data_IF_541053503890
#
_entry.id   IF_541053503890
#
_cell.length_a   1.000
_cell.length_b   1.000
_cell.length_c   1.000
_cell.angle_alpha   90.00
_cell.angle_beta   90.00
_cell.angle_gamma   90.00
#
_symmetry.space_group_name_H-M   'P 1'
#
loop_
_entity.id
_entity.type
_entity.pdbx_description
1 polymer ?
#
# COMPACT_ATOMS: atom_id res chain seq x y z
N UNK A 1 -2.84 -9.15 12.38
CA UNK A 1 -2.93 -7.80 12.95
C UNK A 1 -3.31 -7.69 14.13
N UNK A 2 -2.79 -7.15 15.70
CA UNK A 2 -3.00 -7.44 16.75
C UNK A 2 -3.85 -6.54 17.67
N UNK A 3 -4.07 -5.21 17.22
CA UNK A 3 -4.78 -4.34 17.73
C UNK A 3 -5.89 -4.27 17.65
N UNK A 4 -7.19 -4.48 18.50
CA UNK A 4 -8.25 -3.97 18.17
C UNK A 4 -8.30 -2.40 17.73
N UNK A 5 -9.49 -2.09 16.71
CA UNK A 5 -10.31 -2.72 16.38
C UNK A 5 -10.09 -3.63 15.29
N UNK A 6 -8.63 -3.29 14.70
CA UNK A 6 -8.10 -3.53 13.33
C UNK A 6 -7.23 -4.77 13.38
N UNK A 7 -7.57 -6.01 14.20
CA UNK A 7 -7.59 -7.38 14.59
C UNK A 7 -8.48 -8.24 13.63
N UNK A 8 -9.91 -7.48 13.85
CA UNK A 8 -11.02 -8.23 13.32
C UNK A 8 -10.96 -7.83 11.15
N UNK A 9 -10.72 -8.46 10.40
CA UNK A 9 -10.52 -8.70 9.07
C UNK A 9 -11.83 -7.94 8.26
N UNK A 10 -12.98 -7.61 9.37
CA UNK A 10 -14.31 -7.10 8.19
C UNK A 10 -14.23 -5.68 9.01
N UNK A 11 -13.01 -5.01 9.97
CA UNK A 11 -13.24 -3.72 10.55
C UNK A 11 -12.29 -3.11 9.24
N UNK A 12 -11.24 -3.93 8.92
CA UNK A 12 -10.31 -3.72 8.06
C UNK A 12 -10.53 -3.90 6.07
N UNK A 13 -11.71 -4.57 6.34
CA UNK A 13 -12.54 -4.59 4.88
C UNK A 13 -13.32 -3.36 5.10
N UNK A 14 -13.94 -3.22 5.54
CA UNK A 14 -14.72 -1.85 6.01
C UNK A 14 -14.05 -0.56 5.68
N UNK A 15 -13.07 -0.30 5.82
CA UNK A 15 -11.85 0.90 5.71
C UNK A 15 -11.25 0.71 3.96
N UNK A 16 -11.26 -0.72 3.83
CA UNK A 16 -10.76 -0.33 2.43
C UNK A 16 -11.66 -0.01 1.45
N UNK A 17 -12.81 -0.37 1.58
CA UNK A 17 -14.20 -0.05 0.68
C UNK A 17 -14.51 1.35 1.01
N UNK A 18 -14.16 1.84 1.97
CA UNK A 18 -14.76 3.37 2.34
C UNK A 18 -13.54 4.41 1.81
N UNK A 19 -12.54 4.16 0.89
CA UNK A 19 -11.70 5.18 0.56
C UNK A 19 -11.95 5.07 -0.98
N UNK A 20 -12.15 6.17 -1.84
CA UNK A 20 -12.21 6.57 -2.98
C UNK A 20 -10.68 6.84 -3.77
N UNK A 21 -9.80 5.70 -4.31
CA UNK A 21 -8.73 5.47 -4.93
C UNK A 21 -8.54 6.49 -5.98
N UNK A 22 -9.72 6.72 -6.93
CA UNK A 22 -9.86 7.30 -7.97
C UNK A 22 -9.37 8.48 -7.30
N UNK A 23 -10.34 9.48 -6.77
CA UNK A 23 -9.77 11.07 -6.13
C UNK A 23 -8.84 11.19 -5.52
N UNK A 24 -8.04 10.05 -4.85
CA UNK A 24 -7.01 9.88 -4.27
C UNK A 24 -5.72 9.97 -5.06
N UNK A 25 -5.63 9.71 -6.58
CA UNK A 25 -4.76 9.42 -7.58
C UNK A 25 -4.79 10.85 -8.21
N UNK A 26 -6.23 11.27 -8.19
CA UNK A 26 -6.76 12.64 -8.57
C UNK A 26 -6.42 13.50 -8.18
N UNK A 27 -6.65 13.72 -7.01
CA UNK A 27 -6.35 14.90 -5.93
C UNK A 27 -4.55 15.00 -5.15
N UNK A 28 -4.48 13.56 -4.70
CA UNK A 28 -3.09 13.41 -3.63
C UNK A 28 -1.91 13.47 -4.85
N UNK A 29 -2.09 12.87 -5.89
CA UNK A 29 -0.75 12.45 -6.37
C UNK A 29 -1.21 13.20 -8.13
N UNK A 30 -2.51 13.99 -8.01
CA UNK A 30 -2.11 14.58 -8.90
C UNK A 30 -2.38 14.28 -10.55
N UNK A 31 -2.91 12.82 -10.79
CA UNK A 31 -2.75 12.03 -11.29
C UNK A 31 -1.57 11.44 -12.08
N UNK A 32 -0.65 11.75 -11.69
CA UNK A 32 0.94 11.06 -11.45
C UNK A 32 0.93 9.47 -10.63
N UNK A 33 0.02 8.68 -10.98
CA UNK A 33 0.10 7.16 -10.32
C UNK A 33 -0.55 6.91 -10.81
N UNK A 34 -1.31 5.17 -10.47
CA UNK A 34 -2.33 4.54 -10.15
C UNK A 34 -3.08 4.10 -9.13
N UNK A 35 -4.35 3.56 -9.52
CA UNK A 35 -5.08 2.81 -8.22
C UNK A 35 -4.05 1.57 -7.53
N UNK A 36 -4.40 1.43 -6.60
CA UNK A 36 -3.73 0.57 -5.45
C UNK A 36 -4.93 -0.54 -5.67
N UNK A 37 -4.50 -2.05 -5.16
CA UNK A 37 -5.53 -3.10 -5.16
C UNK A 37 -5.36 -3.67 -3.33
N UNK A 38 -4.25 -2.57 -2.38
CA UNK A 38 -4.26 -3.21 -0.99
C UNK A 38 -3.24 -4.65 -1.13
N UNK A 39 -2.69 -4.03 -1.55
CA UNK A 39 -1.16 -5.05 -1.91
C UNK A 39 -0.32 -4.52 -2.59
N UNK A 40 1.20 -4.55 -1.94
CA UNK A 40 2.71 -3.84 -2.18
C UNK A 40 3.19 -4.21 -3.88
N UNK A 41 2.29 -4.60 -4.99
CA UNK A 41 2.98 -5.20 -5.94
C UNK A 41 2.30 -4.49 -7.01
N UNK A 42 3.25 -3.33 -7.49
CA UNK A 42 2.65 -2.40 -8.94
C UNK A 42 2.51 -2.74 -10.37
N UNK A 43 1.66 -2.84 -10.99
CA UNK A 43 1.67 -3.37 -12.27
C UNK A 43 2.64 -3.53 -13.04
N UNK A 44 3.76 -2.96 -12.99
CA UNK A 44 5.39 -2.55 -13.23
C UNK A 44 6.06 -3.30 -12.41
N UNK A 45 5.91 -4.51 -11.77
CA UNK A 45 6.83 -5.32 -11.25
C UNK A 45 6.42 -6.51 -11.55
N UNK A 46 7.47 -7.74 -12.09
CA UNK A 46 6.94 -8.95 -11.98
C UNK A 46 5.81 -9.58 -11.03
N UNK A 47 4.79 -11.10 -11.67
CA UNK A 47 4.47 -11.45 -10.97
C UNK A 47 2.73 -10.50 -10.35
N UNK A 48 2.82 -9.18 -10.63
CA UNK A 48 1.28 -8.82 -10.59
C UNK A 48 0.03 -9.76 -10.59
N UNK A 49 -0.77 -9.45 -9.65
CA UNK A 49 -1.85 -10.02 -10.01
C UNK A 49 -2.69 -9.01 -10.66
N UNK A 50 -2.55 -9.19 -12.26
CA UNK A 50 -3.57 -8.07 -12.85
C UNK A 50 -5.12 -8.78 -13.09
N UNK A 51 -4.97 -9.64 -13.05
CA UNK A 51 -6.79 -10.43 -13.07
C UNK A 51 -7.58 -10.44 -11.44
N UNK A 52 -6.68 -9.70 -10.45
CA UNK A 52 -7.37 -9.18 -9.09
C UNK A 52 -8.62 -8.50 -9.08
N UNK A 53 -9.99 -8.37 -9.21
CA UNK A 53 -10.38 -7.70 -9.00
C UNK A 53 -10.43 -6.20 -8.63
N UNK A 54 -10.59 -4.99 -8.88
CA UNK A 54 -10.35 -3.60 -8.22
C UNK A 54 -11.07 -3.78 -7.39
N UNK A 55 -10.42 -3.19 -6.05
CA UNK A 55 -11.25 -2.81 -4.95
C UNK A 55 -12.09 -1.32 -5.62
N UNK A 56 -13.25 -1.43 -5.17
CA UNK A 56 -14.40 0.05 -5.88
C UNK A 56 -14.93 0.37 -4.20
N UNK A 57 -14.05 1.68 -4.62
CA UNK A 57 -15.49 3.37 -3.49
C UNK A 57 -16.74 2.40 -3.18
N UNK A 58 -16.80 1.60 -1.82
CA UNK A 58 -18.46 1.20 -2.12
C UNK A 58 -18.65 2.01 -0.44
N UNK A 59 -19.14 2.46 -0.40
CA UNK A 59 -20.15 2.65 0.83
C UNK A 59 -21.22 1.38 1.53
N UNK A 60 -22.32 1.18 0.91
CA UNK A 60 -22.67 0.13 1.63
C UNK A 60 -22.13 -1.26 1.56
N UNK A 61 -20.81 -1.42 1.01
CA UNK A 61 -20.23 -2.65 1.45
C UNK A 61 -19.24 -2.28 2.54
N UNK A 62 -18.92 -1.34 2.68
CA UNK A 62 -18.15 -0.43 3.85
C UNK A 62 -19.05 -1.06 4.86
N UNK A 63 -20.29 -0.51 4.80
CA UNK A 63 -21.08 -0.76 6.42
C UNK A 63 -21.87 -2.16 6.32
N UNK A 64 -21.85 -2.82 5.42
CA UNK A 64 -22.18 -4.60 5.48
C UNK A 64 -21.18 -5.04 6.36
N UNK A 65 -19.84 -5.14 5.92
CA UNK A 65 -18.41 -4.89 6.65
C UNK A 65 -18.55 -4.89 7.75
N UNK A 66 -18.72 -3.51 8.41
CA UNK A 66 -19.09 -3.18 9.84
C UNK A 66 -20.01 -3.13 10.86
N UNK A 67 -21.18 -4.22 9.74
CA UNK A 67 -22.19 -5.08 10.60
C UNK A 67 -21.87 -6.29 10.78
N UNK A 68 -21.08 -7.08 10.04
CA UNK A 68 -20.35 -8.08 10.07
C UNK A 68 -19.39 -8.08 10.92
N UNK A 69 -18.40 -7.07 11.74
CA UNK A 69 -18.26 -6.56 12.69
C UNK A 69 -18.41 -6.63 14.06
N UNK A 70 -19.79 -6.29 13.68
CA UNK A 70 -20.92 -6.22 14.58
C UNK A 70 -21.11 -4.55 15.34
N UNK A 71 -20.43 -3.85 14.33
CA UNK A 71 -20.63 -2.63 14.45
C UNK A 71 -21.60 -1.56 13.54
N UNK A 72 -22.11 -0.21 14.09
CA UNK A 72 -23.18 0.10 13.21
C UNK A 72 -21.94 1.32 13.17
N UNK A 73 -21.09 2.02 13.51
CA UNK A 73 -20.28 3.12 13.44
C UNK A 73 -18.58 2.43 13.96
N UNK A 74 -17.80 3.06 13.81
CA UNK A 74 -16.22 3.01 13.80
C UNK A 74 -15.91 4.03 14.06
N UNK A 75 -15.06 4.39 15.54
CA UNK A 75 -14.46 5.75 15.79
C UNK A 75 -12.99 5.33 15.62
N UNK A 76 -12.17 6.14 14.89
CA UNK A 76 -11.10 5.04 14.84
C UNK A 76 -9.82 6.40 14.94
N UNK A 77 -8.74 6.83 14.89
CA UNK A 77 -7.38 7.52 15.14
C UNK A 77 -6.71 7.02 13.78
N UNK A 78 -6.01 7.94 13.48
CA UNK A 78 -4.82 7.98 12.27
C UNK A 78 -3.67 8.81 12.83
N UNK A 79 -2.51 8.40 13.13
CA UNK A 79 -1.72 9.34 12.98
C UNK A 79 -0.95 9.85 11.28
N UNK A 80 -0.65 10.85 11.39
CA UNK A 80 -0.18 11.10 10.03
C UNK A 80 0.72 12.79 9.73
N UNK A 81 2.18 12.32 9.10
CA UNK A 81 2.85 13.55 9.06
C UNK A 81 3.49 13.75 7.45
N UNK A 82 3.67 14.69 7.26
CA UNK A 82 4.38 14.65 5.89
C UNK A 82 5.63 14.15 5.94
N UNK A 83 6.07 13.84 7.06
CA UNK A 83 7.58 12.86 6.64
C UNK A 83 6.99 11.62 6.29
N UNK A 84 5.66 11.26 6.18
CA UNK A 84 5.21 10.16 5.48
C UNK A 84 5.40 9.84 3.96
N UNK A 85 4.31 11.05 3.34
CA UNK A 85 4.55 11.61 2.03
C UNK A 85 4.97 13.26 2.31
N UNK A 86 4.48 13.53 1.08
CA UNK A 86 4.42 15.18 1.18
C UNK A 86 2.91 15.27 0.69
N UNK A 87 1.71 15.94 1.53
CA UNK A 87 0.50 16.43 2.19
C UNK A 87 0.23 14.93 2.35
N UNK A 88 0.82 14.26 3.22
CA UNK A 88 -0.03 12.67 4.38
C UNK A 88 -1.23 13.13 5.01
N UNK A 89 -0.98 14.54 5.40
CA UNK A 89 -2.35 15.30 6.23
C UNK A 89 -3.71 15.26 5.78
N UNK A 90 -2.98 16.25 4.71
CA UNK A 90 -4.41 16.78 4.19
C UNK A 90 -5.07 15.15 3.04
N UNK A 91 -4.50 14.20 2.72
CA UNK A 91 -4.68 12.98 1.88
C UNK A 91 -5.75 12.26 2.76
N UNK A 92 -4.83 12.10 4.26
CA UNK A 92 -5.86 11.70 5.03
C UNK A 92 -6.83 12.21 5.92
N UNK A 93 -7.21 13.70 5.68
CA UNK A 93 -8.24 14.11 5.36
C UNK A 93 -9.34 14.01 4.57
N UNK A 94 -9.11 13.81 3.20
CA UNK A 94 -9.59 13.38 2.27
C UNK A 94 -10.43 12.17 2.39
N UNK A 95 -9.80 11.02 3.05
CA UNK A 95 -10.08 9.97 2.97
C UNK A 95 -10.97 9.83 4.69
N UNK A 96 -10.72 10.35 5.78
CA UNK A 96 -11.94 10.93 6.85
C UNK A 96 -13.29 11.39 6.14
N UNK A 97 -13.40 12.01 5.18
CA UNK A 97 -14.31 12.65 4.66
C UNK A 97 -15.30 11.67 4.15
N UNK A 98 -14.66 10.68 3.25
CA UNK A 98 -14.56 10.19 2.18
C UNK A 98 -15.68 8.56 3.35
N UNK A 99 -14.99 8.40 4.48
CA UNK A 99 -15.39 7.29 4.91
C UNK A 99 -16.35 7.56 5.86
N UNK A 100 -16.93 8.81 6.34
CA UNK A 100 -17.89 9.25 7.16
C UNK A 100 -19.10 8.63 6.46
N UNK A 101 -19.36 8.77 5.32
CA UNK A 101 -20.58 8.04 4.46
C UNK A 101 -21.01 6.57 5.11
N UNK A 102 -19.76 6.08 5.73
CA UNK A 102 -20.00 4.73 5.84
C UNK A 102 -20.22 4.38 7.52
N UNK A 103 -19.84 5.35 8.02
CA UNK A 103 -20.32 5.75 9.86
C UNK A 103 -18.60 5.29 10.46
N UNK A 104 -17.63 5.39 9.68
CA UNK A 104 -16.52 5.80 9.90
C UNK A 104 -16.12 7.06 10.36
N UNK A 105 -15.60 7.00 11.32
CA UNK A 105 -15.18 8.69 12.12
C UNK A 105 -13.69 8.22 12.46
N UNK A 106 -13.09 8.68 11.07
CA UNK A 106 -11.70 8.90 11.06
C UNK A 106 -11.13 10.38 11.82
N UNK A 107 -10.31 10.19 13.26
CA UNK A 107 -9.53 10.97 13.80
C UNK A 107 -8.13 11.17 12.98
N UNK A 108 -8.10 12.59 12.07
CA UNK A 108 -6.83 12.73 11.56
C UNK A 108 -5.71 13.39 13.04
N UNK A 109 -4.57 12.50 13.37
CA UNK A 109 -3.57 13.05 14.61
C UNK A 109 -2.58 13.14 14.00
N UNK A 110 -2.68 14.81 13.64
CA UNK A 110 -1.45 15.08 12.61
C UNK A 110 -0.28 15.27 13.86
N UNK A 111 0.84 14.85 13.64
CA UNK A 111 2.14 14.47 14.52
C UNK A 111 3.48 15.09 14.16
N UNK A 112 4.79 15.15 14.48
CA UNK A 112 5.38 15.64 13.99
C UNK A 112 6.34 14.98 13.11
N UNK A 113 6.62 15.59 11.80
CA UNK A 113 7.38 14.40 11.16
C UNK A 113 8.88 13.94 11.81
N UNK A 114 9.52 15.13 12.70
CA UNK A 114 10.77 14.83 13.38
C UNK A 114 10.49 13.76 14.19
N UNK A 115 11.25 12.36 13.89
CA UNK A 115 11.31 11.21 14.55
C UNK A 115 9.62 10.50 14.69
N UNK A 116 9.30 10.53 13.37
CA UNK A 116 8.39 9.72 12.93
C UNK A 116 8.38 8.48 12.70
N UNK A 117 9.66 7.90 12.00
CA UNK A 117 10.07 6.50 12.01
C UNK A 117 10.24 6.10 12.90
N UNK A 118 10.94 6.85 14.16
CA UNK A 118 11.15 5.97 15.43
C UNK A 118 10.09 6.05 16.56
N UNK A 119 8.62 7.36 16.45
CA UNK A 119 8.30 7.26 17.80
C UNK A 119 6.79 6.75 17.34
N UNK A 120 6.30 7.24 16.15
CA UNK A 120 5.07 6.74 15.44
C UNK A 120 4.72 5.55 14.73
N UNK A 121 5.13 5.28 13.81
CA UNK A 121 5.59 4.47 12.59
C UNK A 121 5.79 3.13 13.53
N UNK A 122 4.80 1.86 13.47
CA UNK A 122 4.79 0.91 14.27
C UNK A 122 4.74 0.54 15.50
N UNK A 123 4.71 1.92 15.85
CA UNK A 123 4.45 2.57 17.29
C UNK A 123 3.02 2.89 17.53
N UNK A 124 2.05 3.37 16.85
CA UNK A 124 0.76 3.37 17.13
C UNK A 124 -0.30 2.85 16.57
N UNK A 125 -1.55 2.06 16.68
CA UNK A 125 -2.46 1.09 16.27
C UNK A 125 -2.56 1.44 14.31
N UNK A 126 -2.69 2.70 14.44
CA UNK A 126 -2.78 3.29 12.57
C UNK A 126 -2.15 4.51 12.55
N UNK A 127 -1.20 4.58 11.46
CA UNK A 127 -0.24 5.54 10.91
C UNK A 127 -0.10 5.45 9.13
N UNK A 128 -0.27 6.77 8.69
CA UNK A 128 0.25 6.77 7.24
C UNK A 128 1.76 6.66 7.03
N UNK A 129 1.87 5.73 5.76
CA UNK A 129 2.93 5.33 5.47
C UNK A 129 3.35 5.21 4.21
N UNK A 130 4.63 5.28 3.80
CA UNK A 130 4.87 4.80 2.29
C UNK A 130 5.46 3.80 2.13
N UNK A 131 5.99 3.15 1.39
CA UNK A 131 6.93 1.69 0.87
C UNK A 131 7.59 2.36 -1.18
N UNK A 132 8.75 2.32 -1.27
CA UNK A 132 9.13 2.15 -2.22
C UNK A 132 9.60 0.88 -2.36
N UNK A 133 9.29 0.35 -3.84
CA UNK A 133 9.17 -0.47 -4.78
C UNK A 133 10.13 -1.44 -4.31
N UNK A 134 10.55 -2.67 -4.37
CA UNK A 134 11.54 -3.54 -4.40
C UNK A 134 12.03 -4.08 -5.27
N UNK A 135 12.98 -4.96 -6.30
CA UNK A 135 13.61 -5.10 -7.10
C UNK A 135 12.82 -6.48 -7.75
N UNK A 136 12.22 -7.51 -6.31
CA UNK A 136 11.42 -8.29 -6.94
C UNK A 136 10.34 -8.52 -5.40
N UNK A 137 9.38 -9.37 -5.90
CA UNK A 137 7.90 -9.96 -4.85
C UNK A 137 8.15 -10.05 -3.69
N UNK A 138 9.70 -11.09 -3.91
CA UNK A 138 9.96 -11.99 -2.42
C UNK A 138 10.63 -11.04 -1.61
N UNK A 139 11.29 -9.61 -1.86
CA UNK A 139 12.40 -9.18 -1.20
C UNK A 139 10.85 -7.99 -0.65
N UNK A 140 9.77 -7.56 -1.36
CA UNK A 140 8.93 -6.74 -0.50
C UNK A 140 8.12 -7.92 0.37
N UNK A 141 7.77 -8.73 -0.02
CA UNK A 141 6.68 -9.60 0.83
C UNK A 141 7.15 -9.71 1.90
N UNK A 142 8.94 -10.42 1.91
CA UNK A 142 9.61 -10.72 3.24
C UNK A 142 9.88 -9.51 4.61
N UNK A 143 10.16 -8.32 3.85
CA UNK A 143 10.10 -7.12 4.83
C UNK A 143 9.17 -6.53 5.08
N UNK A 144 8.23 -6.58 4.68
CA UNK A 144 6.82 -6.07 4.98
C UNK A 144 5.89 -6.25 5.40
N UNK A 145 4.93 -7.78 5.17
CA UNK A 145 4.21 -8.59 5.30
C UNK A 145 4.56 -9.76 6.13
N UNK A 146 5.41 -10.40 5.90
CA UNK A 146 6.14 -11.89 7.14
C UNK A 146 6.08 -11.53 8.53
N UNK A 147 5.63 -12.37 8.96
CA UNK A 147 5.42 -11.97 10.16
C UNK A 147 6.59 -12.34 11.03
N UNK A 148 7.11 -11.11 11.94
CA UNK A 148 8.44 -10.73 12.54
C UNK A 148 9.14 -10.80 11.74
N UNK A 149 8.78 -9.70 10.34
CA UNK A 149 9.93 -8.69 9.60
C UNK A 149 10.12 -7.41 9.87
N UNK A 150 11.52 -7.27 10.00
CA UNK A 150 11.38 -6.04 10.75
C UNK A 150 10.74 -4.79 10.24
N UNK A 151 10.26 -4.06 9.16
CA UNK A 151 9.34 -3.31 8.74
C UNK A 151 7.58 -4.06 8.98
N UNK A 152 7.36 -4.70 9.05
CA UNK A 152 5.88 -5.39 9.38
C UNK A 152 5.18 -4.57 9.65
N UNK A 153 4.96 -3.25 9.75
CA UNK A 153 4.01 -2.59 10.38
C UNK A 153 2.60 -2.46 10.55
N UNK A 154 2.04 -3.45 10.05
CA UNK A 154 0.39 -3.73 10.07
C UNK A 154 0.65 -5.04 11.26
N UNK A 155 1.70 -5.91 11.72
CA UNK A 155 1.90 -6.38 12.46
C UNK A 155 0.96 -7.66 12.35
N UNK A 156 0.56 -7.75 10.80
CA UNK A 156 0.01 -9.37 10.51
C UNK A 156 0.69 -10.82 9.85
N UNK A 157 0.00 -11.23 10.82
CA UNK A 157 0.20 -13.11 10.49
C UNK A 157 -0.51 -14.14 9.83
N UNK A 158 -0.04 -14.33 8.76
CA UNK A 158 -1.11 -15.49 8.11
C UNK A 158 -0.46 -16.58 7.66
N UNK A 159 -0.60 -17.75 8.05
CA UNK A 159 -0.03 -19.18 8.01
C UNK A 159 0.34 -19.42 6.62
N UNK A 160 -0.89 -19.18 5.98
CA UNK A 160 -1.20 -19.78 4.47
C UNK A 160 0.05 -18.67 3.57
N UNK A 161 0.21 -17.24 3.91
CA UNK A 161 1.06 -16.62 3.28
C UNK A 161 2.42 -16.92 3.76
N UNK A 162 2.52 -17.35 5.05
CA UNK A 162 4.28 -17.66 5.52
C UNK A 162 4.30 -18.79 4.47
N UNK A 163 3.66 -19.60 4.66
CA UNK A 163 3.78 -20.52 3.43
C UNK A 163 4.40 -20.73 1.95
N UNK A 164 3.35 -19.94 1.49
CA UNK A 164 3.31 -19.63 0.15
C UNK A 164 4.90 -18.81 0.02
N UNK A 165 5.57 -17.68 1.13
CA UNK A 165 7.05 -16.82 0.69
C UNK A 165 7.74 -17.94 0.85
N UNK A 166 7.77 -18.64 1.70
CA UNK A 166 8.67 -20.22 1.50
C UNK A 166 8.77 -20.93 0.00
N UNK A 167 7.90 -21.41 0.01
CA UNK A 167 7.23 -21.69 -1.12
C UNK A 167 7.94 -20.81 -2.58
N UNK A 168 7.49 -19.77 -2.79
CA UNK A 168 7.83 -19.23 -3.79
C UNK A 168 9.22 -18.58 -3.95
N UNK A 169 10.49 -18.78 -3.21
CA UNK A 169 11.29 -18.30 -2.82
C UNK A 169 12.28 -19.50 -3.46
N UNK A 170 11.66 -21.03 -3.21
CA UNK A 170 11.89 -21.90 -4.13
C UNK A 170 12.04 -22.92 -5.15
N UNK A 171 10.97 -22.28 -5.67
CA UNK A 171 10.38 -22.63 -6.82
C UNK A 171 11.13 -21.78 -8.20
N UNK A 172 11.28 -22.84 -9.35
CA UNK A 172 11.63 -22.93 -10.36
C UNK A 172 10.97 -22.48 -11.47
N UNK A 173 9.96 -23.22 -11.56
CA UNK A 173 9.02 -23.04 -12.60
C UNK A 173 7.93 -21.72 -12.61
N UNK A 174 8.72 -20.45 -13.75
CA UNK A 174 7.80 -19.36 -13.83
C UNK A 174 6.29 -19.09 -13.31
N UNK A 175 6.09 -20.11 -14.31
CA UNK A 175 4.41 -20.02 -14.10
C UNK A 175 3.76 -20.17 -12.68
N UNK A 176 4.02 -21.71 -11.65
CA UNK A 176 4.03 -22.13 -10.78
C UNK A 176 4.18 -20.77 -9.70
N UNK A 177 5.37 -20.24 -10.16
CA UNK A 177 5.61 -18.80 -9.17
C UNK A 177 4.92 -17.83 -9.11
N UNK A 178 4.41 -17.52 -10.42
CA UNK A 178 3.70 -16.47 -10.68
C UNK A 178 2.23 -16.94 -10.08
N UNK A 179 1.85 -17.86 -9.88
CA UNK A 179 0.34 -18.71 -9.31
C UNK A 179 0.77 -18.51 -7.91
N UNK A 180 1.47 -18.23 -7.37
CA UNK A 180 2.32 -18.17 -5.70
C UNK A 180 2.04 -16.76 -5.32
N UNK A 181 2.85 -16.20 -6.19
CA UNK A 181 2.89 -14.93 -5.74
C UNK A 181 1.39 -13.77 -6.18
N UNK A 182 0.78 -14.53 -6.62
CA UNK A 182 -1.38 -13.86 -7.36
C UNK A 182 -1.61 -14.61 -5.85
N UNK A 183 -1.76 -15.58 -5.33
CA UNK A 183 -2.54 -15.80 -4.41
C UNK A 183 -1.77 -15.10 -3.45
N UNK A 184 -0.67 -14.75 -3.08
CA UNK A 184 0.13 -13.91 -1.86
C UNK A 184 -0.83 -12.62 -1.77
N UNK A 185 -0.38 -11.99 -3.13
CA UNK A 185 -1.54 -10.67 -3.35
C UNK A 185 -3.31 -10.86 -3.22
N UNK A 186 -4.11 -11.79 -3.29
CA UNK A 186 -5.12 -12.10 -3.11
C UNK A 186 -5.23 -11.89 -1.28
N UNK A 187 -4.44 -13.06 -0.84
CA UNK A 187 -4.29 -12.76 0.85
C UNK A 187 -4.12 -11.49 0.94
N UNK A 188 -3.45 -10.78 1.03
CA UNK A 188 -2.74 -9.37 1.22
C UNK A 188 -3.45 -8.49 0.68
N UNK A 189 -4.75 -8.63 0.27
CA UNK A 189 -5.32 -7.66 -0.24
C UNK A 189 -6.79 -7.90 0.57
N UNK A 190 -7.01 -9.33 0.58
CA UNK A 190 -8.30 -8.76 1.01
C UNK A 190 -8.47 -9.37 2.36
N UNK A 191 -7.22 -9.74 3.20
CA UNK A 191 -7.13 -9.99 4.61
C UNK A 191 -5.61 -9.82 5.60
N UNK A 192 -5.11 -8.74 4.45
CA UNK A 192 -3.64 -8.16 4.94
C UNK A 192 -4.17 -6.79 5.75
N UNK A 193 -3.30 -6.33 6.33
CA UNK A 193 -3.28 -5.39 7.95
C UNK A 193 -2.65 -4.28 6.99
N UNK A 194 -2.61 -3.81 5.47
CA UNK A 194 -2.78 -2.63 4.88
C UNK A 194 -3.95 -1.82 4.21
N UNK A 195 -4.16 -0.69 3.89
CA UNK A 195 -4.30 -0.39 2.25
C UNK A 195 -3.61 0.39 1.99
N UNK A 196 -3.98 0.04 0.70
CA UNK A 196 -2.91 0.72 -0.22
C UNK A 196 -3.53 1.29 -1.46
N UNK A 197 -3.96 2.74 -1.11
CA UNK A 197 -5.34 3.45 -2.28
C UNK A 197 -4.57 3.50 -3.61
N UNK A 198 -3.14 3.65 -3.62
CA UNK A 198 -2.73 4.16 -5.10
C UNK A 198 -1.29 3.94 -5.04
N UNK A 199 -0.71 3.60 -6.46
CA UNK A 199 1.07 3.65 -6.17
C UNK A 199 1.38 4.66 -7.01
N UNK A 200 2.07 5.32 -6.59
CA UNK A 200 3.00 6.94 -6.85
C UNK A 200 3.96 7.13 -7.89
N UNK A 201 3.71 7.50 -9.39
CA UNK A 201 5.02 7.25 -10.19
C UNK A 201 6.01 8.41 -9.65
N UNK A 202 7.41 8.33 -9.74
CA UNK A 202 8.19 9.34 -9.69
C UNK A 202 8.39 10.10 -10.59
N UNK A 203 8.47 11.30 -10.63
CA UNK A 203 7.89 12.49 -11.36
C UNK A 203 9.40 13.12 -11.48
N UNK A 204 10.28 12.79 -12.76
CA UNK A 204 11.83 12.90 -12.91
C UNK A 204 11.73 14.42 -14.30
N UNK A 205 12.53 15.49 -14.10
CA UNK A 205 12.29 16.59 -14.89
C UNK A 205 13.83 16.29 -15.44
N UNK A 206 14.31 15.97 -16.76
CA UNK A 206 15.89 16.14 -17.76
C UNK A 206 15.83 17.07 -18.74
N UNK A 207 17.27 17.36 -19.18
CA UNK A 207 17.76 17.96 -20.01
C UNK A 207 17.46 17.23 -21.25
N UNK A 208 16.78 17.82 -22.85
CA UNK A 208 16.53 17.22 -23.64
C UNK A 208 18.26 16.81 -24.11
N UNK A 209 19.11 17.82 -24.12
CA UNK A 209 20.38 17.06 -24.30
C UNK A 209 20.79 15.52 -23.36
N UNK A 210 19.78 15.15 -22.80
CA UNK A 210 20.26 13.51 -22.26
C UNK A 210 19.04 12.77 -22.71
N UNK A 211 20.15 11.48 -23.67
CA UNK A 211 19.48 10.52 -23.80
C UNK A 211 19.37 9.44 -22.92
N UNK A 212 18.48 8.62 -23.30
CA UNK A 212 18.18 7.26 -22.15
C UNK A 212 17.36 6.23 -22.44
N UNK A 213 17.88 5.38 -21.94
CA UNK A 213 17.30 3.66 -22.72
C UNK A 213 15.40 3.79 -22.90
N UNK A 214 15.30 3.39 -23.45
CA UNK A 214 13.66 3.13 -24.25
C UNK A 214 12.64 2.46 -23.11
N UNK A 215 13.44 1.50 -22.42
CA UNK A 215 12.79 1.67 -20.82
C UNK A 215 13.72 2.00 -19.96
N UNK A 216 12.94 2.28 -18.94
CA UNK A 216 13.53 2.78 -17.60
C UNK A 216 13.07 1.84 -16.36
N UNK A 217 13.86 1.78 -15.31
CA UNK A 217 13.26 1.01 -13.98
C UNK A 217 12.27 1.62 -13.50
N UNK A 218 11.08 0.57 -13.00
CA UNK A 218 10.19 1.03 -12.43
C UNK A 218 9.87 1.58 -10.92
N UNK A 219 11.32 1.44 -10.12
CA UNK A 219 11.53 1.37 -8.75
C UNK A 219 12.63 2.71 -8.75
N UNK A 220 12.57 3.67 -7.88
CA UNK A 220 12.88 4.76 -7.55
C UNK A 220 13.20 5.76 -8.67
N UNK A 221 13.88 6.86 -7.74
CA UNK A 221 13.95 7.87 -8.67
C UNK A 221 14.68 7.92 -10.34
N UNK A 222 15.08 9.02 -11.27
CA UNK A 222 16.36 8.45 -12.26
C UNK A 222 16.77 7.51 -12.61
N UNK A 223 15.55 6.63 -13.18
CA UNK A 223 16.03 5.09 -13.70
C UNK A 223 16.57 4.59 -12.40
N UNK A 224 16.05 4.47 -11.38
CA UNK A 224 16.18 3.55 -10.57
C UNK A 224 17.35 4.55 -9.78
N UNK A 225 17.62 5.01 -9.52
CA UNK A 225 19.11 5.40 -9.47
C UNK A 225 20.32 5.35 -10.07
N UNK A 226 19.71 4.73 -11.35
CA UNK A 226 20.82 4.16 -12.66
C UNK A 226 21.07 5.04 -13.04
N UNK A 227 20.22 6.79 -13.25
CA UNK A 227 20.64 7.20 -14.31
C UNK A 227 22.22 7.81 -14.53
N UNK A 228 23.22 7.61 -13.36
CA UNK A 228 24.67 7.86 -13.70
C UNK A 228 25.18 6.83 -15.03
N UNK A 229 24.92 5.32 -14.72
CA UNK A 229 26.00 4.48 -15.98
C UNK A 229 24.67 4.51 -17.06
N UNK A 230 23.32 4.54 -17.12
CA UNK A 230 22.47 4.14 -18.33
C UNK A 230 22.38 5.58 -19.04
N UNK A 231 22.22 6.73 -18.59
CA UNK A 231 21.81 7.95 -19.23
C UNK A 231 23.58 8.38 -20.08
N UNK A 232 23.26 9.29 -20.88
CA UNK A 232 24.28 10.04 -22.15
C UNK A 232 24.00 11.15 -22.04
N UNK A 233 25.10 11.95 -22.52
CA UNK A 233 24.87 12.94 -23.19
C UNK A 233 24.98 12.82 -24.84
N UNK A 234 23.80 13.61 -25.69
CA UNK A 234 23.23 13.59 -26.80
C UNK A 234 24.30 14.11 -27.79
#
# INVERSE_FOLDING_TARGET
VRQAPFDDNNVRMALKHAIDREAFVNVVLRGYGSVGNDHPIGSNQNYHAGDLPQRQYDIDKAKWYLKQAGLSSLDVEIAAADAAFNGAVDATQLYSEQAKAAGINIKVNRVSPDGYWNNVWMKVPWSACYWSGRVTADWMFTIGYKAGGNWTDSFWNHPRFEALLVAGRAELDEAKRNDIYVEMQHIVSNEGGVLVPCFANNVDAASDALGRPAKLAGNWELDGSRSMERWWFK
#
